data_IF_229098613818
#
_entry.id   IF_229098613818
#
_cell.length_a   1.000
_cell.length_b   1.000
_cell.length_c   1.000
_cell.angle_alpha   90.00
_cell.angle_beta   90.00
_cell.angle_gamma   90.00
#
_symmetry.space_group_name_H-M   'P 1'
#
loop_
_entity.id
_entity.type
_entity.pdbx_description
1 polymer ?
#
# COMPACT_ATOMS: atom_id res chain seq x y z
N UNK A 1 -8.12 -7.65 -6.02
CA UNK A 1 -7.17 -6.88 -6.64
C UNK A 1 -5.68 -6.63 -5.45
N UNK A 2 -4.65 -7.07 -6.08
CA UNK A 2 -3.24 -6.93 -4.87
C UNK A 2 -2.27 -5.89 -5.56
N UNK A 3 -1.52 -5.10 -4.58
CA UNK A 3 -0.77 -4.13 -4.70
C UNK A 3 0.48 -4.59 -3.70
N UNK A 4 1.62 -4.34 -4.32
CA UNK A 4 2.93 -5.06 -3.61
C UNK A 4 3.69 -3.87 -3.36
N UNK A 5 4.25 -3.44 -2.28
CA UNK A 5 5.15 -2.42 -1.25
C UNK A 5 6.53 -3.17 -1.60
N UNK A 6 7.48 -1.75 -1.85
CA UNK A 6 8.49 -2.78 -1.90
C UNK A 6 9.14 -1.59 -1.01
N UNK A 7 9.87 -2.26 0.31
CA UNK A 7 10.41 -1.32 1.01
C UNK A 7 11.71 -1.14 0.84
N UNK A 8 12.13 -0.06 1.69
CA UNK A 8 13.74 0.66 1.79
C UNK A 8 14.53 -0.90 2.96
N UNK A 9 13.74 -0.11 4.41
CA UNK A 9 13.96 -1.15 5.48
C UNK A 9 12.84 -2.02 5.27
N UNK A 10 13.24 -3.32 5.45
CA UNK A 10 12.51 -4.30 6.03
C UNK A 10 11.88 -3.96 7.56
N UNK A 11 10.31 -4.02 7.56
CA UNK A 11 9.45 -3.59 8.51
C UNK A 11 7.85 -4.11 8.26
N UNK A 12 7.93 -5.13 9.16
CA UNK A 12 5.94 -5.42 9.51
C UNK A 12 5.01 -4.40 10.02
N UNK A 13 3.94 -4.22 8.84
CA UNK A 13 3.16 -3.00 9.18
C UNK A 13 2.01 -3.90 10.36
N UNK A 14 2.08 -5.22 10.73
CA UNK A 14 1.82 -5.85 11.68
C UNK A 14 0.25 -6.66 10.50
N UNK A 15 -0.34 -7.83 11.50
CA UNK A 15 -1.33 -8.46 10.67
C UNK A 15 -2.94 -8.19 10.50
N UNK A 16 -3.18 -6.84 11.25
CA UNK A 16 -4.24 -6.18 11.25
C UNK A 16 -4.07 -4.79 9.99
N UNK A 17 -4.30 -5.02 9.14
CA UNK A 17 -4.91 -3.46 8.76
C UNK A 17 -6.24 -3.35 8.45
N UNK A 18 -7.49 -2.59 7.84
CA UNK A 18 -8.75 -2.25 7.67
C UNK A 18 -9.21 -4.12 7.50
N UNK A 19 -10.21 -3.88 8.44
CA UNK A 19 -11.22 -5.97 8.15
C UNK A 19 -11.53 -5.92 6.76
N UNK A 20 -10.96 -7.28 6.12
CA UNK A 20 -11.41 -7.36 4.69
C UNK A 20 -9.70 -7.24 3.87
N UNK A 21 -8.56 -6.92 4.13
CA UNK A 21 -7.10 -6.74 3.68
C UNK A 21 -6.61 -7.77 4.08
N UNK A 22 -6.25 -8.70 3.14
CA UNK A 22 -4.99 -10.02 3.23
C UNK A 22 -3.62 -9.45 2.87
N UNK A 23 -2.85 -9.40 4.17
CA UNK A 23 -1.59 -8.35 3.86
C UNK A 23 -1.08 -9.96 4.17
N UNK A 24 0.23 -10.52 2.80
CA UNK A 24 1.23 -11.20 3.09
C UNK A 24 2.89 -10.82 2.44
N UNK A 25 3.45 -11.53 3.38
CA UNK A 25 5.32 -11.20 2.90
C UNK A 25 5.96 -11.92 2.40
N UNK A 26 5.88 -11.69 0.68
CA UNK A 26 6.37 -12.81 -0.04
C UNK A 26 7.84 -12.66 0.28
N UNK A 27 8.31 -11.38 1.09
CA UNK A 27 9.88 -10.62 1.30
C UNK A 27 10.17 -9.85 2.38
N UNK A 28 11.04 -9.89 3.31
CA UNK A 28 11.07 -9.11 4.01
C UNK A 28 11.08 -7.91 3.92
N UNK A 29 11.34 -6.89 2.55
CA UNK A 29 11.20 -6.03 1.82
C UNK A 29 10.14 -5.92 1.35
N UNK A 30 9.10 -7.06 1.07
CA UNK A 30 8.68 -6.91 0.03
C UNK A 30 6.85 -7.27 1.04
N UNK A 31 5.34 -6.35 0.71
CA UNK A 31 4.62 -6.54 1.69
C UNK A 31 4.02 -6.57 0.15
N UNK A 32 2.82 -8.03 0.33
CA UNK A 32 1.83 -7.91 -0.56
C UNK A 32 0.44 -7.78 0.08
N UNK A 33 -0.35 -6.60 -0.29
CA UNK A 33 -1.79 -6.81 0.00
C UNK A 33 -2.56 -7.14 -1.22
N UNK A 34 -3.39 -7.84 -0.65
CA UNK A 34 -5.16 -8.29 -1.51
C UNK A 34 -6.12 -7.64 -0.92
N UNK A 35 -6.86 -7.22 -1.71
CA UNK A 35 -8.06 -5.98 -1.51
C UNK A 35 -9.22 -6.16 -2.60
N UNK A 36 -9.90 -6.15 -1.93
CA UNK A 36 -11.44 -6.17 -3.33
C UNK A 36 -11.33 -4.61 -3.29
N UNK A 37 -11.51 -4.36 -4.95
CA UNK A 37 -11.40 -3.01 -5.09
C UNK A 37 -12.94 -2.57 -5.10
N UNK A 38 -14.02 -3.23 -4.94
CA UNK A 38 -16.01 -2.46 -4.92
C UNK A 38 -15.40 -2.67 -3.16
N UNK A 39 -15.00 -2.85 -2.11
CA UNK A 39 -14.65 -2.89 -1.37
C UNK A 39 -14.02 -1.74 -0.75
N UNK A 40 -12.49 -1.69 -0.68
CA UNK A 40 -11.18 -0.67 -0.75
C UNK A 40 -11.03 0.02 -1.67
N UNK A 41 -10.58 0.81 -1.09
CA UNK A 41 -9.68 1.75 -2.49
C UNK A 41 -8.35 1.82 -2.24
N UNK A 42 -7.90 2.12 -3.21
CA UNK A 42 -5.90 1.61 -2.95
C UNK A 42 -5.80 2.84 -2.22
N UNK A 43 -6.15 3.74 -2.77
CA UNK A 43 -6.11 5.13 -1.77
C UNK A 43 -6.15 5.45 0.15
N UNK A 44 -6.84 4.63 0.43
CA UNK A 44 -7.17 4.12 1.14
C UNK A 44 -5.93 2.96 1.90
N UNK A 45 -5.63 2.14 1.41
CA UNK A 45 -4.22 0.88 1.94
C UNK A 45 -3.11 1.89 1.69
N UNK A 46 -2.87 3.02 1.09
CA UNK A 46 -1.44 3.38 0.26
C UNK A 46 -1.54 4.28 1.47
N UNK A 47 -2.59 5.28 2.24
CA UNK A 47 -2.65 6.14 3.02
C UNK A 47 -2.16 5.54 4.67
N UNK A 48 -2.86 4.42 4.55
CA UNK A 48 -2.79 3.51 6.21
C UNK A 48 -0.83 2.82 6.20
N UNK A 49 -0.68 2.47 4.76
CA UNK A 49 0.81 2.36 4.71
C UNK A 49 1.77 3.02 5.03
N UNK A 50 1.81 4.96 4.68
CA UNK A 50 2.13 5.54 4.91
C UNK A 50 2.20 6.06 6.50
N UNK A 51 0.97 5.97 6.79
CA UNK A 51 0.60 6.86 8.40
C UNK A 51 1.75 5.11 9.25
N UNK A 52 2.33 4.33 8.73
CA UNK A 52 3.25 2.91 9.64
C UNK A 52 4.52 3.71 9.51
N UNK A 53 4.36 5.31 8.86
CA UNK A 53 6.25 5.52 8.70
C UNK A 53 7.17 4.33 8.26
N UNK A 54 6.79 4.09 6.97
CA UNK A 54 7.31 2.90 6.39
C UNK A 54 7.94 3.76 4.79
N UNK A 55 9.24 3.78 4.78
CA UNK A 55 10.19 4.16 3.75
C UNK A 55 9.63 3.36 2.29
N UNK A 56 8.85 3.49 1.56
CA UNK A 56 8.41 2.30 0.56
C UNK A 56 9.37 3.02 -0.91
N UNK A 57 9.54 2.41 -1.39
CA UNK A 57 10.64 2.30 -2.56
C UNK A 57 10.34 2.45 -3.65
N UNK A 58 8.85 1.49 -3.94
CA UNK A 58 8.41 0.93 -4.99
C UNK A 58 6.90 0.33 -4.95
N UNK A 59 5.70 0.97 -5.78
CA UNK A 59 4.67 -0.28 -5.56
C UNK A 59 4.63 -0.43 -6.92
N UNK A 60 4.18 -1.66 -6.68
CA UNK A 60 3.88 -2.34 -7.67
C UNK A 60 2.26 -3.01 -8.17
N UNK A 61 1.07 -2.39 -8.87
CA UNK A 61 0.05 -3.05 -8.58
C UNK A 61 -0.29 -2.91 -9.85
N UNK A 62 -1.51 -3.60 -10.43
CA UNK A 62 -1.77 -3.98 -11.68
C UNK A 62 -3.53 -3.11 -12.10
N UNK A 63 -3.47 -2.33 -11.09
CA UNK A 63 -4.85 -1.24 -11.29
C UNK A 63 -3.88 -0.20 -11.39
N UNK A 64 -4.53 0.48 -12.73
CA UNK A 64 -4.08 1.70 -13.35
C UNK A 64 -4.57 2.95 -12.58
N UNK A 65 -5.27 3.14 -11.46
CA UNK A 65 -5.61 4.15 -10.44
C UNK A 65 -4.56 4.46 -9.69
N UNK A 66 -3.47 4.19 -9.61
CA UNK A 66 -2.14 4.46 -8.97
C UNK A 66 -1.65 5.76 -8.83
N UNK A 67 -1.66 5.99 -10.20
CA UNK A 67 -1.18 7.43 -10.84
C UNK A 67 -1.95 8.88 -10.15
N UNK A 68 -3.52 8.57 -10.39
CA UNK A 68 -4.10 9.44 -9.54
C UNK A 68 -3.46 9.54 -8.13
N UNK A 69 -3.74 8.15 -7.34
CA UNK A 69 -3.18 8.19 -6.05
C UNK A 69 -1.76 9.18 -5.44
N UNK A 70 -0.96 9.14 -6.50
CA UNK A 70 0.50 9.49 -6.26
C UNK A 70 0.18 10.74 -6.54
N UNK A 71 -0.11 11.45 -7.26
CA UNK A 71 -0.58 12.42 -7.22
C UNK A 71 -1.57 13.33 -6.34
N UNK A 72 -2.48 12.90 -5.68
CA UNK A 72 -3.36 13.38 -4.46
C UNK A 72 -2.44 13.38 -2.95
N UNK A 73 -1.25 11.96 -3.27
CA UNK A 73 -0.46 11.92 -2.11
C UNK A 73 0.42 12.79 -1.51
N UNK A 74 0.86 13.06 -3.58
CA UNK A 74 2.12 14.65 -3.39
C UNK A 74 1.39 16.00 -3.54
N UNK A 75 0.66 16.00 -3.66
CA UNK A 75 0.13 17.64 -3.30
C UNK A 75 -0.26 17.95 -2.14
N UNK A 76 0.06 17.56 -1.54
CA UNK A 76 -0.44 18.29 0.07
C UNK A 76 0.47 19.32 0.29
N UNK A 77 1.26 19.52 -0.31
CA UNK A 77 2.13 20.61 -0.45
C UNK A 77 2.17 21.71 -1.19
N UNK A 78 1.04 22.61 -1.05
CA UNK A 78 0.78 23.93 -1.57
C UNK A 78 0.28 24.89 -0.46
#
# INVERSE_FOLDING_TARGET
KKIIFKLKVPKNIGEKLKSGLVINYPKPDLISITYNKNENKIEEIISEVKEKNLEILDILTEDADLEDVFLKLTKKNV
#
